data_IF_135297162763
#
_entry.id   IF_135297162763
#
_cell.length_a   1.000
_cell.length_b   1.000
_cell.length_c   1.000
_cell.angle_alpha   90.00
_cell.angle_beta   90.00
_cell.angle_gamma   90.00
#
_symmetry.space_group_name_H-M   'P 1'
#
loop_
_entity.id
_entity.type
_entity.pdbx_description
1 polymer ?
#
# COMPACT_ATOMS: atom_id res chain seq x y z
N UNK A 1 5.42 23.15 -22.70
CA UNK A 1 3.95 21.65 -23.05
C UNK A 1 3.80 20.67 -22.64
N UNK A 2 2.53 21.18 -22.22
CA UNK A 2 1.37 20.33 -20.69
C UNK A 2 1.86 18.86 -21.20
N UNK A 3 2.31 17.76 -20.44
CA UNK A 3 2.22 16.65 -20.65
C UNK A 3 0.64 16.31 -20.34
N UNK A 4 0.80 15.47 -21.04
CA UNK A 4 -0.69 15.06 -21.33
C UNK A 4 -1.20 13.94 -19.86
N UNK A 5 -2.39 13.42 -20.20
CA UNK A 5 -2.77 12.31 -19.21
C UNK A 5 -1.81 11.02 -19.19
N UNK A 6 -1.47 10.26 -18.76
CA UNK A 6 -0.74 9.32 -18.68
C UNK A 6 -1.90 8.56 -19.46
N UNK A 7 -1.84 7.98 -20.50
CA UNK A 7 -3.49 7.07 -21.12
C UNK A 7 -3.24 5.64 -20.79
N UNK A 8 -4.80 4.79 -21.11
CA UNK A 8 -4.49 3.60 -21.07
C UNK A 8 -3.19 3.45 -22.32
N UNK A 9 -1.81 2.76 -21.69
CA UNK A 9 -1.15 1.96 -22.77
C UNK A 9 0.07 2.75 -23.11
N UNK A 10 -0.23 3.84 -22.41
CA UNK A 10 1.52 4.49 -22.54
C UNK A 10 2.71 3.75 -21.39
N UNK A 11 3.90 3.81 -21.59
CA UNK A 11 4.47 3.09 -20.58
C UNK A 11 4.44 3.69 -19.24
N UNK A 12 5.02 3.67 -18.15
CA UNK A 12 4.55 3.50 -16.75
C UNK A 12 6.10 3.36 -16.42
N UNK A 13 7.26 4.27 -15.87
CA UNK A 13 8.31 4.15 -15.60
C UNK A 13 7.89 5.03 -14.32
N UNK A 14 8.00 4.62 -13.03
CA UNK A 14 7.33 5.08 -11.45
C UNK A 14 8.48 4.62 -10.69
N UNK A 15 8.26 5.34 -9.51
CA UNK A 15 9.25 5.36 -8.38
C UNK A 15 8.07 4.81 -7.38
N UNK A 16 8.59 3.80 -6.21
CA UNK A 16 7.61 3.97 -5.14
C UNK A 16 8.14 4.23 -3.84
N UNK A 17 7.88 5.25 -3.36
CA UNK A 17 8.36 6.11 -2.30
C UNK A 17 7.88 5.42 -0.49
N UNK A 18 8.56 3.83 -0.81
CA UNK A 18 8.51 3.35 -0.02
C UNK A 18 8.76 3.99 1.39
N UNK A 19 8.81 3.29 2.69
CA UNK A 19 9.11 3.77 4.54
C UNK A 19 8.67 5.42 4.45
N UNK A 20 7.98 5.64 4.03
CA UNK A 20 7.91 7.43 4.01
C UNK A 20 6.39 7.50 5.10
N UNK A 21 5.47 7.30 4.12
CA UNK A 21 4.24 7.25 4.81
C UNK A 21 3.83 6.08 5.88
N UNK A 22 4.25 5.00 5.49
CA UNK A 22 3.89 3.47 5.84
C UNK A 22 5.68 2.98 6.36
N UNK A 23 5.74 2.94 7.56
CA UNK A 23 7.41 2.54 8.16
C UNK A 23 7.85 1.27 7.94
N UNK A 24 8.70 0.69 7.18
CA UNK A 24 9.39 -0.51 7.47
C UNK A 24 10.52 -0.31 7.90
N UNK A 25 11.13 -1.27 9.01
CA UNK A 25 12.12 -1.25 9.66
C UNK A 25 13.48 -1.27 9.05
N UNK A 26 13.57 -2.35 7.81
CA UNK A 26 14.65 -2.83 7.06
C UNK A 26 15.06 -1.30 6.20
N UNK A 27 14.37 -0.74 6.14
CA UNK A 27 14.66 0.59 5.26
C UNK A 27 15.32 1.68 6.06
N UNK A 28 15.00 2.15 7.48
CA UNK A 28 15.20 3.13 8.28
C UNK A 28 15.26 2.30 9.56
N UNK A 29 16.11 1.04 9.70
CA UNK A 29 15.86 0.60 10.87
C UNK A 29 16.54 1.75 12.49
N UNK A 30 16.73 2.69 12.56
CA UNK A 30 17.36 3.73 13.43
C UNK A 30 16.17 4.22 14.22
N UNK A 31 14.85 4.58 13.30
CA UNK A 31 13.69 4.87 13.80
C UNK A 31 12.73 3.74 14.69
N UNK A 32 13.24 2.98 14.72
CA UNK A 32 13.06 1.67 15.46
C UNK A 32 13.92 1.46 16.56
N UNK A 33 15.24 2.09 17.04
CA UNK A 33 16.43 1.40 17.69
C UNK A 33 16.31 1.85 19.07
N UNK A 34 15.28 2.80 19.42
CA UNK A 34 14.90 3.15 20.59
C UNK A 34 14.35 2.25 21.22
N UNK A 35 13.22 2.16 20.58
CA UNK A 35 12.26 1.04 21.06
C UNK A 35 12.31 -0.30 20.59
N UNK A 36 13.09 -1.08 20.19
CA UNK A 36 13.62 -1.99 19.68
C UNK A 36 12.21 -3.19 18.89
N UNK A 37 11.23 -2.78 19.18
CA UNK A 37 10.29 -2.98 18.24
C UNK A 37 10.56 -3.18 16.42
N UNK A 38 9.69 -4.52 16.69
CA UNK A 38 9.84 -5.08 15.01
C UNK A 38 8.85 -4.60 14.10
N UNK A 39 7.97 -3.26 13.95
CA UNK A 39 6.98 -3.05 13.35
C UNK A 39 6.28 -1.87 13.72
N UNK A 40 5.81 -1.02 12.33
CA UNK A 40 5.28 0.37 13.09
C UNK A 40 3.95 0.59 14.06
N UNK A 41 3.20 -0.73 13.92
CA UNK A 41 2.19 -0.85 14.86
C UNK A 41 2.66 -1.14 16.33
N UNK A 42 3.66 -1.78 16.45
CA UNK A 42 4.43 -2.23 17.53
C UNK A 42 5.06 -0.65 18.21
N UNK A 43 5.52 -0.18 17.61
CA UNK A 43 6.12 1.05 17.44
C UNK A 43 5.32 2.37 18.15
N UNK A 44 4.24 2.50 17.76
CA UNK A 44 2.92 3.34 17.91
C UNK A 44 2.34 2.79 19.33
N UNK A 45 2.74 1.57 19.56
CA UNK A 45 1.80 1.01 20.59
C UNK A 45 3.02 1.07 21.73
N UNK A 46 3.94 1.17 22.16
CA UNK A 46 4.87 1.27 22.72
C UNK A 46 6.08 2.87 23.36
N UNK A 47 5.43 3.69 22.43
CA UNK A 47 6.44 4.74 22.34
C UNK A 47 5.43 5.58 23.17
N UNK A 48 5.97 6.63 23.91
CA UNK A 48 4.71 7.57 24.62
C UNK A 48 4.31 8.72 23.20
N UNK A 49 2.93 9.37 23.35
CA UNK A 49 2.45 10.07 22.18
C UNK A 49 3.10 10.26 21.53
N UNK A 50 3.68 11.85 22.75
CA UNK A 50 4.11 13.05 22.03
C UNK A 50 5.65 12.67 21.38
N UNK A 51 6.76 11.81 22.15
CA UNK A 51 7.50 11.41 21.64
C UNK A 51 7.55 10.87 19.68
N UNK A 52 6.49 9.69 19.39
CA UNK A 52 5.93 9.20 18.56
C UNK A 52 5.90 10.51 17.61
N UNK A 53 4.22 11.18 18.20
CA UNK A 53 4.18 12.63 16.68
C UNK A 53 5.73 12.97 16.76
N UNK A 54 6.46 13.28 17.52
CA UNK A 54 7.61 14.49 17.44
C UNK A 54 8.76 13.26 16.49
N UNK A 55 8.67 11.84 16.42
CA UNK A 55 9.12 10.95 15.51
C UNK A 55 9.30 10.91 14.42
N UNK A 56 7.29 10.99 14.17
CA UNK A 56 7.60 10.66 13.00
C UNK A 56 6.69 11.80 11.70
N UNK A 57 6.77 13.00 12.94
CA UNK A 57 6.75 14.29 11.82
C UNK A 57 8.42 14.64 11.54
N UNK A 58 9.33 14.41 12.18
CA UNK A 58 10.87 14.88 11.77
C UNK A 58 11.04 13.63 10.42
N UNK A 59 10.61 12.25 11.13
CA UNK A 59 10.88 11.58 9.83
C UNK A 59 10.29 12.10 7.71
N UNK A 60 8.57 12.46 8.54
CA UNK A 60 7.92 12.57 7.35
C UNK A 60 8.18 13.66 6.74
N UNK A 61 8.98 14.66 7.68
CA UNK A 61 9.44 15.97 6.80
C UNK A 61 10.58 15.91 5.99
N UNK A 62 11.77 15.08 6.77
CA UNK A 62 12.85 14.97 6.11
C UNK A 62 13.32 14.16 4.78
N UNK A 63 12.28 12.50 4.99
CA UNK A 63 12.12 11.78 4.14
C UNK A 63 12.26 11.97 2.57
N UNK A 64 11.39 12.24 2.18
CA UNK A 64 10.16 12.48 1.15
C UNK A 64 10.31 14.20 0.78
N UNK A 65 10.66 14.78 -0.10
CA UNK A 65 10.78 16.09 -0.22
C UNK A 65 10.15 16.58 -1.30
N UNK A 66 9.80 17.87 -1.68
CA UNK A 66 9.55 18.58 -2.94
C UNK A 66 10.87 17.90 -4.31
N UNK A 67 12.32 17.89 -3.53
CA UNK A 67 13.54 18.07 -4.51
C UNK A 67 13.48 16.77 -4.91
N UNK A 68 12.85 15.41 -3.95
CA UNK A 68 12.74 14.12 -4.22
C UNK A 68 11.83 14.12 -5.72
N UNK A 69 10.85 14.71 -6.42
CA UNK A 69 9.79 14.70 -6.75
C UNK A 69 10.39 15.63 -8.26
N UNK A 70 11.46 16.68 -7.81
CA UNK A 70 11.80 17.33 -9.35
C UNK A 70 13.03 15.95 -9.47
N UNK A 71 13.76 15.61 -8.71
CA UNK A 71 15.07 14.90 -9.29
C UNK A 71 14.15 13.23 -10.08
N UNK A 72 13.56 12.67 -9.53
CA UNK A 72 12.44 11.42 -9.88
C UNK A 72 12.12 12.41 -11.35
N UNK A 73 11.50 13.38 -11.27
CA UNK A 73 10.99 13.72 -12.57
C UNK A 73 12.46 13.92 -13.78
N UNK A 74 13.27 15.03 -12.91
CA UNK A 74 14.03 14.48 -14.23
C UNK A 74 15.28 13.58 -14.59
N UNK A 75 14.86 12.39 -13.95
CA UNK A 75 15.38 11.29 -14.72
C UNK A 75 14.42 10.44 -15.08
N UNK A 76 13.26 11.34 -15.73
CA UNK A 76 12.40 10.86 -16.68
C UNK A 76 11.26 9.85 -16.35
N UNK A 77 10.64 9.81 -14.74
CA UNK A 77 9.71 8.99 -14.37
C UNK A 77 8.39 9.64 -14.29
N UNK A 78 7.51 9.19 -14.91
CA UNK A 78 6.21 9.60 -14.84
C UNK A 78 5.31 9.50 -13.52
N UNK A 79 5.62 8.81 -12.47
CA UNK A 79 4.68 8.17 -11.85
C UNK A 79 5.54 8.32 -10.26
N UNK A 80 4.80 8.48 -9.76
CA UNK A 80 4.75 7.68 -8.25
C UNK A 80 4.31 6.54 -7.06
N UNK A 81 4.47 5.89 -6.65
CA UNK A 81 3.58 5.05 -6.13
C UNK A 81 3.72 5.69 -5.01
N UNK A 82 2.62 5.63 -3.77
CA UNK A 82 3.04 6.74 -2.24
C UNK A 82 1.96 5.00 -1.90
N UNK A 83 2.93 4.53 -0.70
CA UNK A 83 2.07 3.48 0.17
C UNK A 83 1.09 4.51 1.47
N UNK A 84 0.41 4.16 1.79
CA UNK A 84 -0.45 4.61 2.61
C UNK A 84 -0.85 3.60 3.60
N UNK A 85 -0.74 4.48 5.11
CA UNK A 85 -1.38 2.96 5.86
C UNK A 85 -3.21 3.48 6.59
N UNK A 86 -3.84 2.19 6.50
CA UNK A 86 -4.92 2.48 7.07
C UNK A 86 -5.66 3.52 8.18
N UNK A 87 -5.00 3.93 9.18
CA UNK A 87 -4.81 5.04 9.90
C UNK A 87 -4.76 6.35 9.32
N UNK A 88 -4.75 6.54 8.21
CA UNK A 88 -3.92 7.77 7.52
C UNK A 88 -4.47 9.06 7.62
N UNK A 89 -6.14 9.30 8.05
CA UNK A 89 -6.67 10.22 8.71
C UNK A 89 -6.59 10.61 9.87
N UNK A 90 -6.19 9.69 11.07
CA UNK A 90 -5.97 9.88 12.20
C UNK A 90 -6.80 9.75 13.31
N UNK A 91 -7.83 8.75 12.44
CA UNK A 91 -9.24 8.89 13.18
C UNK A 91 -9.24 7.49 13.73
N UNK A 92 -8.07 7.03 14.21
CA UNK A 92 -7.25 5.43 15.00
C UNK A 92 -6.64 5.58 15.91
N UNK A 93 -7.40 5.48 16.97
CA UNK A 93 -6.35 6.00 18.62
C UNK A 93 -5.08 5.42 18.45
N UNK A 94 -4.75 6.04 18.88
CA UNK A 94 -3.24 5.53 19.08
C UNK A 94 -2.05 5.46 17.62
N UNK A 95 -2.49 5.89 16.63
CA UNK A 95 -1.95 6.00 15.36
C UNK A 95 -1.95 7.54 14.55
N UNK A 96 -0.64 8.17 14.86
CA UNK A 96 -1.28 9.64 14.01
C UNK A 96 -1.25 9.83 12.77
N UNK A 97 -2.15 10.19 11.91
CA UNK A 97 -2.18 10.33 10.82
C UNK A 97 -1.12 11.26 10.30
N UNK A 98 -1.50 10.84 8.66
CA UNK A 98 -0.63 11.94 7.61
C UNK A 98 -0.86 11.92 6.42
N UNK A 99 -2.45 12.63 6.44
CA UNK A 99 -3.00 12.86 5.14
C UNK A 99 -2.15 14.44 4.80
N UNK A 100 -2.00 15.17 5.41
CA UNK A 100 -1.55 16.27 5.01
C UNK A 100 -0.16 16.11 4.11
N UNK A 101 0.84 15.16 4.46
CA UNK A 101 1.87 14.71 3.63
C UNK A 101 1.34 14.06 2.14
N UNK A 102 0.10 13.42 1.87
CA UNK A 102 -0.01 12.59 1.06
C UNK A 102 -0.71 14.12 0.19
N UNK A 103 -0.95 15.46 1.24
CA UNK A 103 -1.66 15.99 0.49
C UNK A 103 -0.90 17.30 -0.36
N UNK A 104 0.95 17.17 0.15
CA UNK A 104 1.43 17.73 -0.12
C UNK A 104 2.27 17.45 -1.24
N UNK A 105 2.05 15.85 -1.12
CA UNK A 105 2.69 14.91 -1.93
C UNK A 105 2.25 15.60 -3.60
N UNK A 106 1.07 15.62 -3.55
CA UNK A 106 -0.51 15.98 -4.62
C UNK A 106 0.15 17.03 -5.64
N UNK A 107 0.83 18.33 -4.54
CA UNK A 107 0.96 19.40 -4.73
C UNK A 107 2.18 19.39 -5.09
N UNK A 108 3.39 18.60 -4.83
CA UNK A 108 4.62 18.88 -5.83
C UNK A 108 4.30 17.24 -6.73
N UNK A 109 3.43 16.52 -7.17
CA UNK A 109 3.36 16.04 -8.25
C UNK A 109 2.78 17.11 -9.50
N UNK A 110 1.62 17.99 -9.26
CA UNK A 110 1.30 19.12 -10.00
C UNK A 110 2.32 20.21 -10.53
N UNK A 111 3.15 20.23 -9.75
CA UNK A 111 4.32 20.94 -10.42
C UNK A 111 5.17 20.47 -11.34
N UNK A 112 5.39 19.01 -10.86
CA UNK A 112 6.83 18.38 -11.44
C UNK A 112 6.56 17.41 -13.00
N UNK A 113 5.23 16.93 -12.68
CA UNK A 113 4.02 16.85 -13.61
C UNK A 113 4.10 15.02 -13.69
N UNK A 114 4.47 14.82 -12.25
CA UNK A 114 4.16 13.21 -11.88
C UNK A 114 2.84 12.53 -11.75
N UNK A 115 2.75 11.63 -12.16
CA UNK A 115 1.36 11.12 -11.70
C UNK A 115 1.51 10.36 -10.44
N UNK A 116 0.54 10.39 -9.43
CA UNK A 116 0.28 9.68 -8.64
C UNK A 116 -0.63 7.98 -8.26
N UNK A 117 0.17 7.23 -7.91
CA UNK A 117 -0.43 6.07 -7.39
C UNK A 117 -0.74 5.83 -6.03
N UNK A 118 -1.89 6.39 -5.35
CA UNK A 118 -2.00 6.05 -4.16
C UNK A 118 -2.22 4.23 -3.55
N UNK A 119 -1.28 3.84 -3.16
CA UNK A 119 -1.07 2.53 -2.67
C UNK A 119 -1.70 2.38 -0.97
N UNK A 120 -3.01 1.71 -0.78
CA UNK A 120 -3.37 1.37 0.58
C UNK A 120 -2.51 -0.01 0.78
N UNK A 121 -1.24 0.59 1.85
CA UNK A 121 -0.15 -0.46 2.12
C UNK A 121 -0.48 -1.13 3.50
N UNK A 122 -1.46 -0.99 4.37
CA UNK A 122 -1.70 -1.23 5.02
C UNK A 122 -3.48 -1.04 6.05
N UNK A 123 -3.39 -2.34 6.44
CA UNK A 123 -4.54 -2.47 7.10
C UNK A 123 -4.99 -3.04 8.74
N UNK A 124 -6.18 -2.75 9.02
CA UNK A 124 -6.31 -3.34 10.40
C UNK A 124 -5.67 -4.24 10.73
N UNK A 125 -5.27 -5.43 11.43
CA UNK A 125 -4.58 -6.96 11.54
C UNK A 125 -4.15 -7.59 10.66
N UNK A 126 -3.40 -6.70 9.76
CA UNK A 126 -2.66 -6.78 8.65
C UNK A 126 -3.27 -7.63 7.35
N UNK A 127 -2.53 -8.06 6.54
CA UNK A 127 -3.02 -8.56 4.74
C UNK A 127 -2.16 -9.77 4.92
N UNK A 128 -0.74 -9.72 5.23
CA UNK A 128 0.51 -10.61 4.89
C UNK A 128 1.33 -10.80 6.20
N UNK A 129 1.37 -10.40 7.18
CA UNK A 129 2.02 -10.62 7.92
C UNK A 129 3.42 -9.89 8.28
N UNK A 130 4.03 -8.99 7.16
CA UNK A 130 5.25 -8.64 7.14
C UNK A 130 5.46 -7.38 7.56
N UNK A 131 6.83 -7.02 7.89
CA UNK A 131 6.61 -5.50 8.32
C UNK A 131 5.74 -4.91 7.56
N UNK A 132 6.12 -4.45 6.39
CA UNK A 132 5.32 -3.72 5.38
C UNK A 132 4.02 -3.49 5.29
N UNK A 133 3.15 -4.66 6.07
CA UNK A 133 2.10 -4.46 6.50
C UNK A 133 1.34 -4.14 7.79
N UNK A 134 2.80 -3.32 8.62
CA UNK A 134 2.95 -2.75 9.60
C UNK A 134 2.63 -3.50 10.84
N UNK A 135 2.18 -4.86 10.99
CA UNK A 135 1.92 -5.39 12.09
C UNK A 135 2.59 -7.07 11.73
N UNK A 136 3.62 -7.38 12.19
CA UNK A 136 4.67 -8.52 12.05
C UNK A 136 4.02 -9.74 12.67
N UNK A 137 3.55 -11.02 11.97
CA UNK A 137 3.02 -11.96 12.15
C UNK A 137 1.63 -12.47 12.56
N UNK A 138 0.93 -11.48 12.28
CA UNK A 138 -0.79 -11.27 12.27
C UNK A 138 -1.09 -11.00 10.98
N UNK A 139 -1.95 -12.32 10.27
CA UNK A 139 -3.11 -12.03 9.39
C UNK A 139 -4.13 -12.23 9.54
N UNK A 140 -5.04 -10.95 10.02
CA UNK A 140 -6.16 -11.63 10.55
C UNK A 140 -7.82 -10.09 9.94
N UNK A 141 -7.21 -9.12 9.40
CA UNK A 141 -8.01 -8.58 8.66
C UNK A 141 -9.08 -9.17 7.83
N UNK A 142 -9.08 -9.97 6.97
CA UNK A 142 -9.71 -10.34 6.04
C UNK A 142 -11.16 -11.51 7.37
N UNK A 143 -10.57 -11.53 8.79
CA UNK A 143 -11.64 -12.35 9.32
C UNK A 143 -12.38 -11.22 10.33
N UNK A 144 -12.35 -10.17 10.04
CA UNK A 144 -13.34 -9.20 10.99
C UNK A 144 -14.22 -8.08 9.69
N UNK A 145 -15.54 -8.44 9.37
CA UNK A 145 -16.20 -7.86 8.37
C UNK A 145 -15.79 -5.97 8.64
N UNK A 146 -15.91 -6.08 10.10
CA UNK A 146 -15.66 -4.27 10.72
C UNK A 146 -14.44 -3.76 10.53
N UNK A 147 -13.37 -4.60 10.15
CA UNK A 147 -12.04 -4.00 9.94
C UNK A 147 -11.83 -4.15 7.91
N UNK A 148 -12.86 -5.19 7.17
CA UNK A 148 -13.22 -4.95 5.47
C UNK A 148 -13.78 -3.77 5.50
N UNK A 149 -15.01 -3.52 6.43
CA UNK A 149 -15.80 -1.91 5.94
C UNK A 149 -15.13 -0.63 6.06
N UNK A 150 -14.14 -0.82 7.64
CA UNK A 150 -13.24 0.22 7.46
C UNK A 150 -12.38 0.31 6.18
N UNK A 151 -11.63 -0.24 5.91
CA UNK A 151 -10.45 -0.41 4.89
C UNK A 151 -11.46 -0.04 3.61
N UNK A 152 -12.88 -0.60 3.14
CA UNK A 152 -13.66 0.48 1.88
C UNK A 152 -13.52 1.27 1.97
N UNK A 153 -14.03 1.89 3.76
CA UNK A 153 -14.47 3.77 4.08
C UNK A 153 -13.29 4.46 3.58
N UNK A 154 -11.95 4.15 4.38
CA UNK A 154 -10.56 4.58 3.81
C UNK A 154 -10.31 4.88 2.36
N UNK A 155 -10.58 3.77 1.64
CA UNK A 155 -10.56 3.60 0.51
C UNK A 155 -11.85 4.84 -0.80
N UNK A 156 -12.41 4.74 -0.04
CA UNK A 156 -13.70 5.34 -0.41
C UNK A 156 -13.44 7.00 -0.01
N UNK A 157 -12.66 7.42 1.37
CA UNK A 157 -12.30 9.05 1.24
C UNK A 157 -10.83 8.96 0.50
N UNK A 158 -10.54 8.24 0.40
CA UNK A 158 -9.28 8.46 -0.60
C UNK A 158 -9.55 9.47 -2.10
N UNK A 159 -10.13 8.01 -2.27
CA UNK A 159 -11.00 8.54 -3.88
C UNK A 159 -11.29 9.87 -3.84
N UNK A 160 -12.52 9.66 -2.36
CA UNK A 160 -13.25 11.56 -2.83
C UNK A 160 -12.47 12.66 -2.46
N UNK A 161 -11.53 12.10 -1.75
CA UNK A 161 -10.35 13.97 -1.62
C UNK A 161 -9.43 13.74 -2.81
N UNK A 162 -9.08 12.75 -3.55
CA UNK A 162 -8.40 13.40 -4.74
C UNK A 162 -8.65 13.43 -6.29
N UNK A 163 -9.98 12.80 -5.96
CA UNK A 163 -11.03 12.38 -7.48
C UNK A 163 -10.51 13.57 -8.51
N UNK A 164 -10.65 15.10 -8.08
CA UNK A 164 -10.45 16.31 -9.05
C UNK A 164 -8.96 16.56 -9.01
N UNK A 165 -7.88 15.80 -8.19
CA UNK A 165 -6.32 16.39 -8.36
C UNK A 165 -5.96 15.55 -9.90
N UNK A 166 -5.52 16.91 -10.66
CA UNK A 166 -4.83 16.21 -11.87
C UNK A 166 -3.52 15.35 -11.75
N UNK A 167 -3.15 15.51 -10.80
CA UNK A 167 -1.94 14.07 -10.77
C UNK A 167 -2.37 12.86 -10.25
N UNK A 168 -3.52 12.68 -9.81
CA UNK A 168 -3.91 11.44 -10.10
C UNK A 168 -4.32 10.09 -10.72
N UNK A 169 -3.24 9.64 -10.59
CA UNK A 169 -3.08 8.25 -11.27
C UNK A 169 -4.06 7.30 -11.54
N UNK A 170 -3.94 6.68 -10.18
CA UNK A 170 -5.13 5.74 -9.71
C UNK A 170 -5.32 5.57 -8.28
N UNK A 171 -6.21 3.97 -7.57
CA UNK A 171 -6.02 4.08 -6.32
C UNK A 171 -5.24 2.55 -6.70
N UNK A 172 -4.15 1.94 -5.70
CA UNK A 172 -4.26 0.13 -5.33
C UNK A 172 -5.04 0.07 -4.09
N UNK A 173 -6.10 -0.89 -4.27
CA UNK A 173 -6.63 -0.94 -3.15
C UNK A 173 -6.01 -2.03 -2.19
N UNK A 174 -5.23 -2.49 -2.55
CA UNK A 174 -4.60 -3.10 -1.11
C UNK A 174 -2.82 -4.08 -1.77
N UNK A 175 -2.26 -3.33 -0.91
CA UNK A 175 -0.90 -4.07 -1.20
C UNK A 175 -0.64 -5.54 -0.54
N UNK A 176 -0.22 -6.64 -1.45
CA UNK A 176 0.17 -7.77 -0.99
C UNK A 176 -0.23 -8.38 -0.52
N UNK A 177 -2.01 -8.93 -0.49
CA UNK A 177 -2.49 -9.64 0.58
C UNK A 177 -2.00 -11.26 0.15
N UNK A 178 -1.75 -12.05 1.15
CA UNK A 178 -0.37 -12.99 1.21
C UNK A 178 -1.37 -14.33 0.61
N UNK A 179 -0.74 -15.21 0.09
CA UNK A 179 -1.59 -16.33 -0.07
C UNK A 179 -1.24 -17.63 0.06
N UNK A 180 -1.19 -18.96 0.22
CA UNK A 180 -1.27 -19.93 0.94
C UNK A 180 -0.11 -20.63 1.19
N UNK A 181 0.58 -20.18 -0.12
CA UNK A 181 2.44 -20.94 -0.28
C UNK A 181 3.04 -19.69 0.33
N UNK A 182 2.89 -18.44 -0.22
CA UNK A 182 3.72 -17.04 0.95
C UNK A 182 3.80 -17.48 2.32
N UNK A 183 2.30 -17.26 2.75
CA UNK A 183 2.24 -17.63 3.91
C UNK A 183 2.86 -18.48 4.40
N UNK A 184 2.99 -19.53 4.11
CA UNK A 184 3.72 -21.23 4.82
C UNK A 184 5.18 -21.23 4.42
N UNK A 185 5.60 -20.23 3.71
CA UNK A 185 6.85 -20.01 3.37
C UNK A 185 7.72 -18.73 4.07
N UNK A 186 6.86 -17.72 4.80
CA UNK A 186 7.21 -16.65 4.97
C UNK A 186 7.70 -16.71 6.62
N UNK A 187 9.24 -16.67 6.97
CA UNK A 187 9.63 -16.52 8.87
C UNK A 187 8.18 -15.51 9.60
N UNK A 188 8.39 -14.38 8.92
CA UNK A 188 7.59 -13.45 9.69
C UNK A 188 6.29 -13.82 9.93
N UNK A 189 5.73 -14.97 9.32
CA UNK A 189 4.11 -15.18 9.52
C UNK A 189 4.22 -16.17 10.67
N UNK A 190 5.40 -16.34 11.96
CA UNK A 190 5.62 -16.63 12.87
C UNK A 190 6.22 -16.07 13.80
N UNK A 191 6.45 -15.07 13.57
CA UNK A 191 7.07 -13.88 14.44
C UNK A 191 6.04 -12.80 14.94
N UNK A 192 5.31 -13.34 15.25
CA UNK A 192 4.09 -12.23 16.19
C UNK A 192 4.48 -12.46 17.44
N UNK A 193 4.53 -10.87 17.56
CA UNK A 193 5.28 -10.39 18.90
C UNK A 193 3.94 -10.93 20.02
N UNK A 194 2.60 -10.56 20.05
CA UNK A 194 1.83 -11.18 20.39
C UNK A 194 1.19 -11.84 20.02
N UNK A 195 1.32 -13.45 20.67
CA UNK A 195 0.80 -14.83 19.92
C UNK A 195 -0.80 -14.90 20.40
N UNK A 196 -1.21 -13.92 21.45
CA UNK A 196 -3.15 -14.23 21.49
C UNK A 196 -3.35 -13.35 20.37
N UNK A 197 -2.74 -12.49 19.73
CA UNK A 197 -3.31 -11.45 19.06
C UNK A 197 -2.93 -11.74 17.32
N UNK A 198 -2.26 -13.30 17.06
CA UNK A 198 -2.01 -13.81 15.88
C UNK A 198 -3.17 -14.98 15.39
N UNK A 199 -3.46 -15.43 17.14
CA UNK A 199 -4.37 -16.58 16.84
C UNK A 199 -5.68 -16.70 15.85
N UNK A 200 -5.41 -17.08 15.07
CA UNK A 200 -6.47 -17.13 14.00
C UNK A 200 -6.32 -16.80 12.87
N UNK A 201 -4.61 -16.17 12.74
CA UNK A 201 -4.12 -15.75 11.39
C UNK A 201 -4.17 -16.70 10.34
N UNK A 202 -4.25 -16.54 9.48
CA UNK A 202 -4.22 -17.07 7.75
C UNK A 202 -3.71 -16.30 6.79
N UNK A 203 -3.71 -17.23 5.80
CA UNK A 203 -3.81 -16.25 3.87
C UNK A 203 -5.28 -16.23 3.63
N UNK A 204 -5.13 -15.14 2.74
CA UNK A 204 -6.32 -14.84 2.49
C UNK A 204 -6.96 -15.11 1.23
N UNK A 205 -8.35 -15.74 2.00
CA UNK A 205 -8.66 -16.88 0.62
C UNK A 205 -8.81 -16.29 -0.40
N UNK A 206 -8.95 -16.96 -1.84
CA UNK A 206 -8.95 -15.87 -3.30
C UNK A 206 -10.58 -15.58 -3.41
N UNK A 207 -11.27 -16.30 -3.07
CA UNK A 207 -12.99 -15.88 -2.62
C UNK A 207 -13.31 -14.90 -2.00
N UNK A 208 -12.43 -14.69 -1.17
CA UNK A 208 -12.45 -13.25 0.10
C UNK A 208 -11.71 -12.60 -0.38
N UNK A 209 -10.86 -12.65 -1.44
CA UNK A 209 -10.31 -11.21 -2.10
C UNK A 209 -10.77 -11.01 -2.85
N UNK A 210 -11.74 -11.99 -4.11
CA UNK A 210 -12.37 -11.34 -5.12
C UNK A 210 -13.75 -10.75 -4.95
N UNK A 211 -14.37 -11.17 -3.52
CA UNK A 211 -15.45 -10.56 -2.77
C UNK A 211 -15.19 -8.71 -2.33
N UNK A 212 -13.87 -8.67 -2.01
CA UNK A 212 -13.63 -7.52 -1.47
C UNK A 212 -12.85 -6.49 -3.09
N UNK A 213 -12.68 -7.20 -3.83
CA UNK A 213 -11.92 -6.21 -5.31
C UNK A 213 -13.34 -6.17 -5.78
N UNK A 214 -14.45 -6.49 -5.54
CA UNK A 214 -15.65 -6.29 -6.24
C UNK A 214 -16.37 -5.35 -5.70
N UNK A 215 -16.47 -5.12 -4.16
CA UNK A 215 -16.75 -4.31 -3.35
C UNK A 215 -16.06 -3.37 -3.87
N UNK A 216 -14.71 -2.92 -3.79
CA UNK A 216 -13.53 -1.51 -3.58
C UNK A 216 -13.97 -1.38 -5.04
N UNK A 217 -14.10 -2.12 -6.05
CA UNK A 217 -14.84 -1.65 -7.68
C UNK A 217 -15.88 -0.87 -7.52
N UNK A 218 -16.74 -0.77 -7.27
CA UNK A 218 -18.38 -0.75 -7.13
C UNK A 218 -18.33 0.35 -6.43
N UNK A 219 -17.56 1.00 -5.07
CA UNK A 219 -17.22 2.34 -4.40
C UNK A 219 -16.77 3.25 -5.00
N UNK A 220 -15.33 2.57 -5.32
CA UNK A 220 -14.25 3.74 -6.15
C UNK A 220 -14.97 3.95 -7.86
N UNK A 221 -15.31 2.84 -8.55
CA UNK A 221 -15.49 3.25 -10.10
C UNK A 221 -16.59 4.61 -10.28
N UNK A 222 -17.41 4.36 -9.48
CA UNK A 222 -18.35 5.74 -9.33
C UNK A 222 -17.88 7.70 -9.00
N UNK A 223 -16.73 7.55 -8.40
CA UNK A 223 -16.30 8.46 -7.66
C UNK A 223 -15.12 8.77 -8.69
N UNK A 224 -14.30 8.00 -8.94
CA UNK A 224 -13.12 7.99 -9.97
C UNK A 224 -13.45 8.39 -10.80
N UNK A 225 -12.69 9.57 -12.15
CA UNK A 225 -12.47 9.87 -13.78
C UNK A 225 -12.27 8.42 -14.66
N UNK A 226 -13.11 8.51 -15.49
CA UNK A 226 -12.51 7.40 -16.71
C UNK A 226 -11.41 7.30 -16.88
N UNK A 227 -10.21 8.43 -16.80
CA UNK A 227 -8.64 8.50 -16.65
C UNK A 227 -7.96 7.99 -15.71
N UNK A 228 -8.79 7.65 -14.05
CA UNK A 228 -7.99 7.54 -13.10
C UNK A 228 -8.87 5.60 -12.88
N UNK A 229 -7.44 5.02 -12.81
CA UNK A 229 -7.36 3.77 -12.45
C UNK A 229 -7.30 2.90 -11.22
N UNK A 230 -8.44 2.09 -11.04
CA UNK A 230 -8.58 0.60 -10.10
C UNK A 230 -7.03 -0.07 -10.18
N UNK A 231 -6.05 -0.19 -8.97
CA UNK A 231 -5.30 -1.10 -9.33
C UNK A 231 -5.44 -2.06 -7.87
N UNK A 232 -5.73 -3.40 -8.81
CA UNK A 232 -5.74 -4.34 -7.92
C UNK A 232 -4.27 -5.17 -7.39
N UNK A 233 -3.42 -5.83 -6.31
CA UNK A 233 -2.83 -6.92 -6.51
C UNK A 233 -3.10 -7.74 -6.73
N UNK A 234 -2.29 -8.49 -7.12
CA UNK A 234 -2.37 -10.17 -7.22
C UNK A 234 -2.52 -11.12 -6.58
N UNK A 235 -1.81 -10.92 -5.10
CA UNK A 235 -2.23 -11.53 -4.29
C UNK A 235 -1.27 -12.80 -4.45
N UNK A 236 -0.02 -12.54 -5.10
CA UNK A 236 0.89 -13.67 -5.94
C UNK A 236 0.79 -14.98 -6.08
N UNK A 237 -0.95 -14.56 -6.96
CA UNK A 237 -1.48 -15.32 -7.55
C UNK A 237 -1.72 -15.50 -9.42
N UNK A 238 -0.97 -14.71 -10.13
CA UNK A 238 -1.24 -13.89 -11.54
C UNK A 238 -2.20 -14.85 -12.33
N UNK A 239 -1.90 -16.30 -12.43
CA UNK A 239 -2.77 -17.00 -13.40
C UNK A 239 -4.27 -17.34 -12.66
N UNK A 240 -4.61 -16.12 -11.76
CA UNK A 240 -6.27 -16.83 -11.03
C UNK A 240 -6.89 -15.61 -11.44
N UNK A 241 -6.14 -14.50 -12.44
CA UNK A 241 -6.95 -13.43 -12.28
C UNK A 241 -7.07 -13.54 -13.92
N UNK A 242 -6.84 -14.29 -14.81
CA UNK A 242 -6.57 -14.48 -16.32
C UNK A 242 -8.46 -14.10 -16.77
N UNK A 243 -8.60 -13.14 -17.11
CA UNK A 243 -10.28 -12.60 -17.74
C UNK A 243 -10.74 -12.48 -16.71
N UNK A 244 -10.55 -12.39 -15.17
CA UNK A 244 -11.85 -12.35 -14.66
C UNK A 244 -12.17 -11.27 -14.04
N UNK A 245 -11.36 -9.74 -14.22
CA UNK A 245 -11.93 -8.76 -14.09
C UNK A 245 -12.89 -8.07 -15.32
N UNK A 246 -12.56 -8.66 -16.96
CA UNK A 246 -13.46 -8.73 -17.80
C UNK A 246 -14.81 -9.01 -17.54
N UNK A 247 -14.78 -10.60 -17.26
CA UNK A 247 -16.26 -11.65 -16.93
C UNK A 247 -16.64 -10.66 -15.88
N UNK A 248 -16.36 -9.71 -15.22
CA UNK A 248 -16.71 -9.05 -13.74
C UNK A 248 -17.37 -7.84 -14.21
N UNK A 249 -16.87 -6.96 -15.84
CA UNK A 249 -17.77 -5.94 -16.70
C UNK A 249 -16.70 -5.31 -16.12
N UNK A 250 -15.49 -4.90 -15.27
CA UNK A 250 -14.46 -4.21 -14.52
C UNK A 250 -13.76 -3.16 -15.39
N UNK A 251 -13.91 -1.97 -16.03
CA UNK A 251 -13.64 -1.22 -16.95
C UNK A 251 -12.35 -0.17 -15.94
N UNK A 252 -10.96 0.20 -16.58
CA UNK A 252 -10.50 1.39 -16.16
C UNK A 252 -9.60 0.67 -15.15
N UNK A 253 -8.98 -0.50 -15.38
CA UNK A 253 -8.26 -1.75 -14.13
C UNK A 253 -6.94 -2.00 -14.23
N UNK A 254 -6.36 -2.21 -13.70
CA UNK A 254 -4.88 -2.50 -14.01
C UNK A 254 -4.52 -3.75 -12.31
N UNK A 255 -3.47 -4.92 -12.98
CA UNK A 255 -3.31 -5.93 -12.26
C UNK A 255 -2.26 -5.85 -11.61
N UNK A 256 -1.79 -5.16 -10.27
CA UNK A 256 -0.16 -5.31 -9.96
C UNK A 256 0.42 -6.65 -9.83
N UNK A 257 1.40 -6.85 -9.80
CA UNK A 257 2.32 -7.83 -9.56
C UNK A 257 3.73 -7.55 -9.13
N UNK A 258 3.84 -8.14 -7.83
CA UNK A 258 5.49 -7.87 -7.41
C UNK A 258 6.11 -9.13 -7.62
N UNK A 259 7.47 -9.18 -8.93
CA UNK A 259 8.01 -9.87 -9.18
C UNK A 259 9.49 -9.30 -8.64
N UNK A 260 10.41 -9.93 -7.44
CA UNK A 260 11.37 -9.57 -7.22
C UNK A 260 12.96 -10.82 -8.01
N UNK A 261 13.49 -10.41 -8.28
CA UNK A 261 14.50 -11.56 -9.07
C UNK A 261 15.53 -12.02 -7.41
N UNK A 262 15.38 -11.42 -6.50
CA UNK A 262 15.87 -11.90 -5.46
C UNK A 262 15.14 -13.10 -5.53
N UNK A 263 13.85 -13.47 -5.40
CA UNK A 263 13.05 -14.26 -5.06
C UNK A 263 13.21 -15.40 -6.16
N UNK A 264 13.64 -15.20 -7.22
CA UNK A 264 13.82 -16.00 -8.32
C UNK A 264 15.15 -16.98 -7.82
N UNK A 265 16.41 -16.42 -7.21
CA UNK A 265 17.50 -16.60 -7.04
C UNK A 265 17.63 -17.56 -5.57
N UNK A 266 16.36 -17.48 -4.66
CA UNK A 266 16.19 -18.75 -3.59
C UNK A 266 15.24 -19.75 -4.40
N UNK A 267 14.95 -19.48 -4.99
CA UNK A 267 13.97 -21.04 -5.63
C UNK A 267 15.04 -21.44 -6.78
N UNK A 268 15.36 -22.93 -6.78
CA UNK A 268 15.99 -23.80 -7.60
C UNK A 268 14.99 -23.77 -9.16
N UNK A 269 13.82 -23.76 -9.22
CA UNK A 269 12.88 -24.16 -10.02
C UNK A 269 12.71 -22.87 -10.69
N UNK A 270 12.95 -21.53 -10.65
CA UNK A 270 13.46 -20.36 -11.44
C UNK A 270 14.74 -20.28 -11.97
N UNK A 271 15.65 -21.19 -12.17
CA UNK A 271 17.14 -21.08 -12.72
C UNK A 271 16.88 -21.38 -13.85
N UNK A 272 15.68 -21.69 -14.04
CA UNK A 272 15.27 -22.67 -15.77
C UNK A 272 14.78 -22.00 -16.61
N UNK A 273 14.42 -20.47 -16.14
CA UNK A 273 13.95 -20.00 -17.15
C UNK A 273 14.80 -18.54 -17.53
#
# INVERSE_FOLDING_TARGET
MVSGALGIGERIDGVNLGNWLVLEKWMKPEIFAASGEADEIWLHRTMESAELEALLKWHRDAYITEADFQNIAAHGCNLVRIPVPYFIFGDVSGHPGCIEYLDRAFDWAERTGLKILIDLHTVPGSQNGFDNGGLTGVVRWHCSPRMVSYVLDVLTRLAKRYRNRRALFGVEVLNEPINRLTYMMSPSSKQAKDRAEARGSGPIPMAFLKRFYREAYRRLRPILAEDQIIVFHDGFRLGRWRNWFVREGMRDVMLDTHIYLVMAEQFPLFRLI
#
